data_IF_393228687964
#
_entry.id   IF_393228687964
#
_cell.length_a   1.000
_cell.length_b   1.000
_cell.length_c   1.000
_cell.angle_alpha   90.00
_cell.angle_beta   90.00
_cell.angle_gamma   90.00
#
_symmetry.space_group_name_H-M   'P 1'
#
loop_
_entity.id
_entity.type
_entity.pdbx_description
1 polymer ?
#
# COMPACT_ATOMS: atom_id res chain seq x y z
N UNK A 1 -0.20 -10.89 -47.73
CA UNK A 1 0.17 -9.28 -47.19
C UNK A 1 0.00 -9.10 -46.09
N UNK A 2 1.00 -9.61 -44.80
CA UNK A 2 0.19 -9.85 -43.71
C UNK A 2 0.00 -8.51 -42.69
N UNK A 3 -0.70 -8.13 -42.53
CA UNK A 3 -1.08 -6.81 -41.35
C UNK A 3 -0.33 -7.06 -40.52
N UNK A 4 0.30 -6.06 -40.40
CA UNK A 4 0.97 -6.24 -39.13
C UNK A 4 -0.12 -5.21 -37.56
N UNK A 5 -0.88 -6.26 -36.92
CA UNK A 5 -1.41 -5.62 -35.99
C UNK A 5 -0.62 -4.68 -35.29
N UNK A 6 -1.24 -3.29 -35.12
CA UNK A 6 -0.93 -2.19 -34.66
C UNK A 6 -1.12 -2.67 -33.10
N UNK A 7 0.36 -2.48 -32.49
CA UNK A 7 -0.06 -2.86 -31.03
C UNK A 7 -0.46 -1.75 -30.66
N UNK A 8 -1.68 -1.49 -30.24
CA UNK A 8 -2.53 -0.51 -29.26
C UNK A 8 -1.89 -0.38 -28.28
N UNK A 9 -1.10 0.87 -28.14
CA UNK A 9 -0.72 1.48 -26.72
C UNK A 9 -1.60 1.43 -25.48
N UNK A 10 -1.49 0.10 -25.03
CA UNK A 10 -2.70 -0.17 -23.64
C UNK A 10 -2.05 0.78 -22.69
N UNK A 11 -2.76 1.78 -22.34
CA UNK A 11 -2.91 2.69 -20.96
C UNK A 11 -2.74 2.18 -19.45
N UNK A 12 -2.26 1.39 -19.55
CA UNK A 12 -1.84 0.46 -17.92
C UNK A 12 -1.72 1.54 -16.85
N UNK A 13 -1.72 2.89 -17.48
CA UNK A 13 -1.40 3.83 -16.17
C UNK A 13 -2.78 4.22 -15.17
N UNK A 14 -4.10 3.79 -15.32
CA UNK A 14 -5.22 3.79 -14.93
C UNK A 14 -5.15 2.16 -13.83
N UNK A 15 -4.73 1.28 -14.57
CA UNK A 15 -4.48 -0.02 -13.66
C UNK A 15 -3.93 0.56 -12.54
N UNK A 16 -2.35 1.10 -12.72
CA UNK A 16 -1.24 1.03 -11.78
C UNK A 16 -2.12 2.18 -10.93
N UNK A 17 -2.43 3.78 -11.23
CA UNK A 17 -3.26 3.99 -10.46
C UNK A 17 -4.76 3.41 -9.58
N UNK A 18 -5.30 2.54 -9.94
CA UNK A 18 -6.36 2.49 -9.53
C UNK A 18 -5.78 1.23 -8.14
N UNK A 19 -4.90 0.31 -8.65
CA UNK A 19 -3.97 -0.14 -7.50
C UNK A 19 -2.94 -0.06 -6.36
N UNK A 20 -2.24 1.80 -6.79
CA UNK A 20 -1.86 2.39 -5.98
C UNK A 20 -2.75 3.14 -4.93
N UNK A 21 -3.66 3.94 -5.31
CA UNK A 21 -5.04 4.03 -4.42
C UNK A 21 -5.97 3.01 -3.70
N UNK A 22 -6.42 2.14 -4.37
CA UNK A 22 -6.87 1.17 -3.41
C UNK A 22 -5.60 0.42 -2.32
N UNK A 23 -5.02 -0.47 -3.13
CA UNK A 23 -3.90 -1.42 -2.18
C UNK A 23 -2.89 -0.22 -1.51
N UNK A 24 -2.57 0.95 -2.09
CA UNK A 24 -2.04 1.61 -1.60
C UNK A 24 -2.28 2.01 -0.15
N UNK A 25 -3.82 2.18 -0.32
CA UNK A 25 -4.53 2.41 0.71
C UNK A 25 -4.61 1.92 2.35
N UNK A 26 -4.79 1.29 1.77
CA UNK A 26 -5.37 -0.41 2.68
C UNK A 26 -3.73 -0.93 3.08
N UNK A 27 -2.71 -0.57 2.70
CA UNK A 27 -1.60 -1.30 3.34
C UNK A 27 -0.50 0.38 4.08
N UNK A 28 -1.60 1.47 3.68
CA UNK A 28 -1.37 2.41 4.96
C UNK A 28 -1.94 2.21 5.68
N UNK A 29 -3.32 2.09 5.89
CA UNK A 29 -3.68 1.40 7.35
C UNK A 29 -3.17 0.30 8.37
N UNK A 30 -2.29 -0.71 7.50
CA UNK A 30 -1.84 -1.53 8.12
C UNK A 30 -0.53 -1.25 8.86
N UNK A 31 0.34 -0.37 8.22
CA UNK A 31 1.22 0.28 8.62
C UNK A 31 1.21 0.88 9.94
N UNK A 32 -0.17 1.98 10.04
CA UNK A 32 -0.09 2.78 10.46
C UNK A 32 -0.49 2.19 11.87
N UNK A 33 -1.71 0.90 11.42
CA UNK A 33 -1.93 -0.27 12.86
C UNK A 33 -0.68 -0.60 13.34
N UNK A 34 -0.35 -0.98 12.77
CA UNK A 34 1.64 -1.64 13.09
C UNK A 34 2.43 -0.66 13.98
N UNK A 35 2.34 0.73 13.59
CA UNK A 35 3.02 1.93 14.47
C UNK A 35 2.51 2.35 15.48
N UNK A 36 0.82 1.62 15.66
CA UNK A 36 0.65 2.42 17.15
C UNK A 36 0.67 1.12 17.95
N UNK A 37 0.67 -0.43 17.59
CA UNK A 37 1.13 -1.30 18.46
C UNK A 37 2.34 -1.64 18.96
N UNK A 38 3.56 -1.29 17.77
CA UNK A 38 4.60 -1.29 17.88
C UNK A 38 5.21 -0.35 18.64
N UNK A 39 4.69 0.76 18.75
CA UNK A 39 5.45 1.86 20.08
C UNK A 39 4.89 2.31 20.87
N UNK A 40 6.47 2.17 21.93
CA UNK A 40 5.57 2.02 23.65
C UNK A 40 4.98 2.89 23.41
N UNK A 41 3.72 2.52 24.67
CA UNK A 41 2.66 2.87 25.28
C UNK A 41 1.24 3.24 24.84
N UNK A 42 1.14 2.24 24.02
CA UNK A 42 -0.17 1.67 23.53
C UNK A 42 -0.90 2.72 22.45
N UNK A 43 -2.38 2.02 22.14
CA UNK A 43 -2.85 2.95 20.87
C UNK A 43 -3.87 3.95 21.63
N UNK A 44 -3.89 4.28 22.80
CA UNK A 44 -4.39 5.45 23.40
C UNK A 44 -3.94 6.68 23.94
N UNK A 45 -2.39 6.84 23.26
CA UNK A 45 -1.22 8.29 23.62
C UNK A 45 -1.70 9.26 22.52
N UNK A 46 -2.64 10.07 22.76
CA UNK A 46 -3.05 11.61 22.38
C UNK A 46 -2.16 11.97 20.72
N UNK A 47 -0.55 11.73 21.70
CA UNK A 47 0.52 12.47 20.64
C UNK A 47 1.00 11.54 18.99
N UNK A 48 0.20 10.30 19.24
CA UNK A 48 0.61 9.61 18.43
C UNK A 48 -0.37 9.17 17.32
N UNK A 49 -1.71 9.60 17.58
CA UNK A 49 -2.72 9.50 16.48
C UNK A 49 -2.74 10.50 15.88
N UNK A 50 -1.88 12.00 16.14
CA UNK A 50 -1.25 13.00 15.55
C UNK A 50 0.26 12.06 14.45
N UNK A 51 0.75 11.88 14.94
CA UNK A 51 2.06 11.38 14.58
C UNK A 51 1.23 10.20 12.73
N UNK A 52 0.86 9.66 13.76
CA UNK A 52 -0.09 8.56 12.52
C UNK A 52 -0.78 9.13 11.84
N UNK A 53 -1.49 10.15 11.87
CA UNK A 53 -2.00 10.88 10.93
C UNK A 53 -1.13 11.49 9.93
N UNK A 54 -0.11 12.00 10.64
CA UNK A 54 1.21 12.74 9.81
C UNK A 54 1.96 11.81 8.64
N UNK A 55 2.00 10.88 9.22
CA UNK A 55 2.41 9.80 8.51
C UNK A 55 1.53 9.05 7.43
N UNK A 56 0.51 8.73 7.68
CA UNK A 56 -0.45 8.28 6.59
C UNK A 56 -0.57 8.89 5.22
N UNK A 57 -0.15 10.30 4.82
CA UNK A 57 -0.01 11.02 3.51
C UNK A 57 1.36 10.99 3.12
N UNK A 58 2.07 10.94 3.94
CA UNK A 58 3.70 10.83 2.89
C UNK A 58 3.34 9.33 2.74
N UNK A 59 3.90 7.97 4.13
CA UNK A 59 3.45 6.83 3.14
C UNK A 59 2.45 6.61 2.36
N UNK A 60 1.01 7.15 1.89
CA UNK A 60 0.23 6.97 0.76
C UNK A 60 1.36 7.55 -0.68
N UNK A 61 1.50 8.59 -0.26
CA UNK A 61 2.11 9.31 -1.65
C UNK A 61 2.98 8.75 -2.30
N UNK A 62 4.23 8.33 -1.18
CA UNK A 62 5.26 7.14 -1.80
C UNK A 62 4.59 6.03 -2.36
N UNK A 63 3.82 5.50 -1.95
CA UNK A 63 3.26 4.32 -2.69
C UNK A 63 2.38 4.53 -3.82
N UNK A 64 1.74 5.58 -4.05
CA UNK A 64 1.35 6.05 -5.32
C UNK A 64 2.52 6.42 -6.51
N UNK A 65 3.61 7.33 -6.19
CA UNK A 65 4.83 7.29 -6.67
C UNK A 65 4.82 5.70 -6.84
N UNK A 66 5.31 5.09 -6.16
CA UNK A 66 5.98 3.62 -6.49
C UNK A 66 5.24 2.79 -7.52
N UNK A 67 4.12 2.82 -7.21
CA UNK A 67 3.16 2.31 -8.66
C UNK A 67 3.31 2.58 -10.05
N UNK A 68 4.04 3.59 -10.09
CA UNK A 68 4.82 4.07 -11.94
C UNK A 68 5.92 3.45 -11.82
N UNK A 69 7.18 2.90 -10.80
CA UNK A 69 7.87 2.00 -11.33
C UNK A 69 7.66 1.01 -11.74
N UNK A 70 6.58 0.31 -11.95
CA UNK A 70 6.28 -1.22 -12.10
C UNK A 70 6.07 -1.01 -13.53
N UNK A 71 6.54 -2.00 -14.29
CA UNK A 71 6.40 -2.00 -15.93
C UNK A 71 5.12 -2.21 -16.44
N UNK A 72 4.27 -3.42 -15.53
CA UNK A 72 2.67 -3.64 -15.88
C UNK A 72 1.47 -3.16 -15.02
N UNK A 73 0.49 -3.28 -15.11
CA UNK A 73 -0.69 -2.89 -14.26
C UNK A 73 -0.70 -4.31 -13.24
N UNK A 74 -0.92 -5.18 -13.88
CA UNK A 74 -0.55 -6.61 -13.34
C UNK A 74 0.57 -7.00 -12.39
N UNK A 75 1.50 -6.31 -12.56
CA UNK A 75 2.60 -6.55 -12.13
C UNK A 75 2.24 -5.69 -10.26
N UNK A 76 2.20 -3.85 -10.64
CA UNK A 76 1.25 -3.70 -9.61
C UNK A 76 0.35 -3.74 -8.92
N UNK A 77 -0.42 -4.72 -9.16
CA UNK A 77 -1.61 -5.12 -8.32
C UNK A 77 -0.86 -6.74 -7.42
N UNK A 78 -0.05 -7.46 -7.89
CA UNK A 78 0.59 -8.69 -7.44
C UNK A 78 1.51 -8.06 -6.22
N UNK A 79 2.31 -7.08 -6.70
CA UNK A 79 3.28 -6.45 -5.65
C UNK A 79 2.54 -5.83 -4.26
N UNK A 80 1.53 -4.61 -4.70
CA UNK A 80 0.97 -4.46 -3.73
C UNK A 80 0.20 -5.14 -2.88
N UNK A 81 -0.92 -6.15 -3.55
CA UNK A 81 -1.78 -7.04 -2.94
C UNK A 81 -0.97 -7.73 -2.18
N UNK A 82 0.67 -8.38 -2.19
CA UNK A 82 1.57 -9.64 -1.40
C UNK A 82 1.62 -8.54 -0.48
N UNK A 83 2.12 -7.12 -0.54
CA UNK A 83 2.56 -6.45 0.30
C UNK A 83 1.55 -5.99 1.47
N UNK A 84 0.44 -6.12 0.68
CA UNK A 84 -0.80 -5.75 1.83
C UNK A 84 -1.10 -6.54 3.01
N UNK A 85 -1.12 -7.88 1.98
CA UNK A 85 -1.52 -9.52 2.64
C UNK A 85 -0.44 -9.63 3.69
N UNK A 86 1.04 -9.18 3.40
CA UNK A 86 2.08 -9.59 4.34
C UNK A 86 1.93 -8.23 5.76
N UNK A 87 1.44 -7.04 5.19
CA UNK A 87 1.18 -6.19 5.94
C UNK A 87 -0.01 -6.41 7.30
N UNK A 88 -0.94 -6.68 6.90
CA UNK A 88 -2.24 -7.27 7.89
C UNK A 88 -2.03 -8.70 8.65
N UNK A 89 -1.33 -10.05 7.75
CA UNK A 89 -0.63 -10.85 8.39
C UNK A 89 0.30 -10.41 9.47
N UNK A 90 1.51 -9.31 9.66
CA UNK A 90 2.53 -9.21 10.61
C UNK A 90 1.21 -8.55 11.39
N UNK A 91 0.40 -7.27 11.22
CA UNK A 91 -0.15 -6.84 12.32
C UNK A 91 -1.10 -7.67 12.89
N UNK A 92 -1.50 -8.69 12.71
CA UNK A 92 -2.59 -9.78 13.07
C UNK A 92 -1.58 -10.38 14.41
N UNK A 93 -0.21 -10.87 14.03
CA UNK A 93 0.90 -11.41 14.66
C UNK A 93 0.88 -10.62 15.82
N UNK A 94 1.66 -9.14 15.59
CA UNK A 94 1.54 -8.04 16.62
C UNK A 94 0.31 -8.38 17.21
N UNK A 95 -0.82 -7.92 17.27
CA UNK A 95 -2.04 -8.07 17.90
C UNK A 95 -1.97 -9.12 18.72
N UNK A 96 -1.73 -10.85 18.28
CA UNK A 96 -1.84 -12.02 18.85
C UNK A 96 -0.78 -11.84 20.19
N UNK A 97 0.64 -11.67 19.38
CA UNK A 97 1.56 -11.75 20.80
C UNK A 97 1.87 -10.61 21.64
N UNK A 98 1.38 -9.22 21.03
CA UNK A 98 1.34 -8.21 22.23
C UNK A 98 -0.04 -8.02 23.10
N UNK A 99 -0.92 -8.34 22.67
CA UNK A 99 -2.68 -8.73 23.89
C UNK A 99 -2.31 -9.47 24.64
#
# INVERSE_FOLDING_TARGET
MSGKSKSTIQPDWISKTLAGVLLGFALCIAISGLFAWLTPGGPAAPQKSQATMWLTMPVWGAVLSFVYLFRSGAQAWRWLGGATVLAYALLAACRHFLQ
#
